data_IF_690286585725
#
_entry.id   IF_690286585725
#
_cell.length_a   1.000
_cell.length_b   1.000
_cell.length_c   1.000
_cell.angle_alpha   90.00
_cell.angle_beta   90.00
_cell.angle_gamma   90.00
#
_symmetry.space_group_name_H-M   'P 1'
#
loop_
_entity.id
_entity.type
_entity.pdbx_description
1 polymer ?
#
# COMPACT_ATOMS: atom_id res chain seq x y z
N UNK A 1 25.28 -1.26 33.27
CA UNK A 1 24.62 -1.95 33.88
C UNK A 1 23.21 -1.85 33.39
N UNK A 2 22.51 -2.68 32.52
CA UNK A 2 21.49 -3.21 32.72
C UNK A 2 19.96 -2.44 33.35
N UNK A 3 19.33 -1.86 32.18
CA UNK A 3 18.02 -2.92 31.83
C UNK A 3 17.96 -2.96 30.41
N UNK A 4 18.60 -4.34 29.62
CA UNK A 4 17.93 -4.88 28.51
C UNK A 4 16.68 -5.25 29.14
N UNK A 5 15.51 -4.45 28.83
CA UNK A 5 14.22 -4.20 28.77
C UNK A 5 14.15 -5.01 27.39
N UNK A 6 14.14 -6.67 27.21
CA UNK A 6 13.42 -7.42 26.65
C UNK A 6 11.92 -7.42 26.63
N UNK A 7 11.74 -6.99 25.38
CA UNK A 7 10.74 -6.42 24.34
C UNK A 7 10.50 -8.04 23.88
N UNK A 8 9.35 -8.42 24.63
CA UNK A 8 8.87 -9.44 24.59
C UNK A 8 8.54 -9.42 22.85
N UNK A 9 8.79 -10.03 22.12
CA UNK A 9 8.84 -10.34 20.80
C UNK A 9 7.66 -11.62 20.55
N UNK A 10 6.16 -10.97 21.00
CA UNK A 10 5.10 -11.32 20.90
C UNK A 10 5.07 -11.47 19.06
N UNK A 11 5.24 -12.60 18.13
CA UNK A 11 5.02 -13.05 17.23
C UNK A 11 3.41 -12.67 16.54
N UNK A 12 3.05 -12.18 17.26
CA UNK A 12 1.44 -12.19 17.24
C UNK A 12 1.15 -11.30 16.47
N UNK A 13 0.59 -11.32 15.02
CA UNK A 13 -0.71 -10.61 14.67
C UNK A 13 0.19 -9.62 14.12
N UNK A 14 0.94 -9.61 12.98
CA UNK A 14 1.40 -9.15 11.62
C UNK A 14 0.04 -8.63 10.68
N UNK A 15 -0.39 -7.70 10.63
CA UNK A 15 -1.25 -7.44 10.13
C UNK A 15 -0.82 -7.48 7.92
N UNK A 16 -1.84 -8.65 7.64
CA UNK A 16 -1.36 -9.33 6.48
C UNK A 16 -2.64 -8.90 5.19
N UNK A 17 -2.49 -8.72 4.19
CA UNK A 17 -3.21 -9.23 2.95
C UNK A 17 -3.63 -10.47 2.82
N UNK A 18 -5.28 -10.47 2.31
CA UNK A 18 -5.30 -12.17 2.33
C UNK A 18 -4.73 -12.60 1.23
N UNK A 19 -4.64 -13.98 0.99
CA UNK A 19 -4.03 -14.52 -0.21
C UNK A 19 -4.45 -14.49 -1.73
N UNK A 20 -5.95 -14.28 -1.67
CA UNK A 20 -7.34 -13.82 -2.64
C UNK A 20 -6.97 -12.74 -3.35
N UNK A 21 -6.90 -11.84 -2.34
CA UNK A 21 -6.19 -10.16 -2.52
C UNK A 21 -5.06 -9.84 -3.03
N UNK A 22 -3.74 -10.51 -2.87
CA UNK A 22 -2.74 -10.25 -3.15
C UNK A 22 -2.70 -11.25 -4.50
N UNK A 23 -3.24 -12.09 -5.05
CA UNK A 23 -3.59 -13.00 -6.40
C UNK A 23 -4.18 -11.20 -7.23
N UNK A 24 -5.15 -10.58 -6.65
CA UNK A 24 -5.68 -9.83 -7.36
C UNK A 24 -4.99 -8.76 -7.43
N UNK A 25 -4.25 -8.08 -6.64
CA UNK A 25 -2.81 -7.10 -6.40
C UNK A 25 -2.36 -7.93 -7.45
N UNK A 26 -1.31 -8.44 -7.59
CA UNK A 26 -0.66 -9.23 -8.37
C UNK A 26 -0.81 -8.90 -10.18
N UNK A 27 -2.30 -9.32 -10.20
CA UNK A 27 -3.45 -9.27 -11.28
C UNK A 27 -3.12 -7.78 -11.66
N UNK A 28 -3.20 -6.70 -11.14
CA UNK A 28 -3.24 -4.84 -10.89
C UNK A 28 -2.11 -4.83 -11.39
N UNK A 29 -0.67 -5.49 -11.45
CA UNK A 29 0.65 -4.90 -11.63
C UNK A 29 0.95 -4.38 -9.94
N UNK A 30 0.09 -4.63 -8.94
CA UNK A 30 1.04 -3.99 -7.76
C UNK A 30 2.10 -5.15 -7.41
N UNK A 31 3.39 -4.33 -6.51
CA UNK A 31 4.19 -5.27 -5.76
C UNK A 31 3.61 -5.24 -3.99
N UNK A 32 3.55 -6.94 -3.38
CA UNK A 32 2.83 -6.82 -2.31
C UNK A 32 3.88 -7.27 -1.66
N UNK A 33 4.50 -6.54 -0.16
CA UNK A 33 5.25 -7.40 0.63
C UNK A 33 4.36 -6.84 2.19
N UNK A 34 4.18 -8.58 2.68
CA UNK A 34 3.71 -7.93 3.92
C UNK A 34 2.10 -7.11 3.76
N UNK A 35 2.20 -6.15 4.92
CA UNK A 35 0.74 -5.47 4.40
C UNK A 35 1.11 -3.99 3.67
N UNK A 36 2.58 -4.36 2.98
CA UNK A 36 2.92 -2.69 2.17
C UNK A 36 2.07 -3.03 0.82
N UNK A 37 1.92 -2.35 -0.36
CA UNK A 37 1.61 -2.39 -1.43
C UNK A 37 2.89 -1.09 -2.37
N UNK A 38 2.92 -1.46 -3.60
CA UNK A 38 3.84 -0.62 -4.34
C UNK A 38 3.36 -0.85 -5.88
N UNK A 39 3.03 0.32 -6.44
CA UNK A 39 2.79 0.26 -7.73
C UNK A 39 3.67 1.17 -8.78
N UNK A 40 3.40 0.85 -9.72
CA UNK A 40 4.36 2.09 -11.09
C UNK A 40 3.03 2.63 -11.24
N UNK A 41 3.08 4.09 -10.99
CA UNK A 41 2.43 5.16 -11.45
C UNK A 41 2.22 5.29 -12.56
N UNK A 42 0.89 5.35 -12.99
CA UNK A 42 0.80 5.90 -14.84
C UNK A 42 1.58 6.69 -15.46
N UNK A 43 1.90 7.86 -14.52
CA UNK A 43 2.15 9.13 -15.33
C UNK A 43 4.48 8.52 -15.40
N UNK A 44 4.70 7.73 -14.27
CA UNK A 44 6.07 6.92 -14.11
C UNK A 44 6.24 6.30 -15.46
N UNK A 45 5.30 5.33 -15.50
CA UNK A 45 5.40 4.69 -16.62
C UNK A 45 5.60 5.61 -18.08
N UNK A 46 4.87 6.72 -18.44
CA UNK A 46 4.72 7.54 -19.26
C UNK A 46 6.19 8.22 -19.59
N UNK A 47 6.97 8.48 -18.30
CA UNK A 47 7.43 9.30 -18.27
C UNK A 47 8.96 8.48 -19.24
N UNK A 48 9.26 7.28 -18.11
CA UNK A 48 10.30 6.31 -18.92
C UNK A 48 10.36 5.87 -20.04
N UNK A 49 9.01 6.23 -21.03
CA UNK A 49 8.59 6.10 -22.71
C UNK A 49 8.72 7.54 -23.18
N UNK A 50 9.46 8.42 -22.28
CA UNK A 50 9.32 10.02 -23.07
C UNK A 50 7.79 10.42 -23.57
N UNK A 51 7.02 9.89 -23.14
CA UNK A 51 5.41 9.89 -23.37
C UNK A 51 5.08 11.55 -22.51
N UNK A 52 5.74 11.96 -21.82
CA UNK A 52 5.21 13.21 -21.02
C UNK A 52 5.38 12.96 -19.20
N UNK A 53 4.95 13.88 -18.88
CA UNK A 53 5.26 14.29 -17.12
C UNK A 53 3.93 14.53 -16.87
N UNK A 54 3.81 14.06 -15.13
CA UNK A 54 2.60 14.41 -14.66
C UNK A 54 2.58 15.76 -13.71
N UNK A 55 1.56 16.25 -13.38
CA UNK A 55 0.97 17.75 -13.23
C UNK A 55 1.87 18.21 -11.73
N UNK A 56 2.86 17.05 -11.35
CA UNK A 56 3.09 17.71 -10.18
C UNK A 56 4.94 17.87 -11.01
N UNK A 57 5.42 17.77 -12.12
CA UNK A 57 6.48 18.38 -12.49
C UNK A 57 5.72 19.59 -13.05
N UNK A 58 4.80 19.55 -13.32
CA UNK A 58 4.92 21.38 -13.68
C UNK A 58 4.78 21.79 -12.62
N UNK A 59 3.85 21.52 -11.34
CA UNK A 59 3.46 22.53 -10.44
C UNK A 59 4.89 22.42 -9.25
N UNK A 60 5.40 21.77 -9.32
CA UNK A 60 6.49 21.54 -8.08
C UNK A 60 7.93 21.29 -8.92
N UNK A 61 7.96 21.01 -10.15
CA UNK A 61 9.38 20.38 -10.50
C UNK A 61 9.65 18.98 -10.26
N UNK A 62 8.79 18.36 -9.59
CA UNK A 62 9.53 16.66 -9.19
C UNK A 62 9.56 15.76 -10.71
N UNK A 63 10.25 15.23 -10.62
CA UNK A 63 10.94 14.13 -12.04
C UNK A 63 9.83 13.13 -11.55
N UNK A 64 9.65 13.18 -12.72
CA UNK A 64 8.10 12.02 -12.77
C UNK A 64 8.68 10.55 -12.47
N UNK A 65 9.39 10.32 -13.30
CA UNK A 65 10.15 9.13 -13.77
C UNK A 65 10.62 8.74 -12.38
N UNK A 66 11.30 9.77 -11.55
CA UNK A 66 11.99 9.02 -9.83
C UNK A 66 10.99 9.19 -8.82
N UNK A 67 9.64 9.55 -8.93
CA UNK A 67 8.52 9.30 -7.70
C UNK A 67 8.22 7.61 -8.01
N UNK A 68 8.42 7.33 -6.83
CA UNK A 68 7.79 5.67 -5.90
C UNK A 68 5.94 6.06 -5.31
N UNK A 69 5.33 5.56 -6.08
CA UNK A 69 4.06 5.53 -5.35
C UNK A 69 3.82 3.91 -4.47
N UNK A 70 3.54 4.11 -3.53
CA UNK A 70 3.47 2.84 -2.41
C UNK A 70 2.74 3.22 -0.75
N UNK A 71 2.45 2.48 -0.40
CA UNK A 71 1.58 2.31 0.39
C UNK A 71 2.13 1.63 1.86
N UNK A 72 2.40 2.33 2.69
CA UNK A 72 2.64 0.79 3.60
C UNK A 72 1.16 -0.03 4.42
N UNK A 73 0.52 0.62 4.23
CA UNK A 73 -0.64 0.22 4.78
C UNK A 73 -2.02 0.06 3.14
N UNK A 74 -1.57 -0.83 2.61
CA UNK A 74 -2.36 -1.03 1.24
C UNK A 74 -3.49 -1.37 0.90
N UNK A 75 -3.82 -2.26 2.26
CA UNK A 75 -5.57 -2.69 2.37
C UNK A 75 -6.13 -2.44 3.38
N UNK A 76 -5.48 -1.43 4.17
CA UNK A 76 -5.89 -0.91 5.86
C UNK A 76 -6.04 0.77 5.88
N UNK A 77 -7.48 0.55 5.92
CA UNK A 77 -8.15 2.30 6.56
C UNK A 77 -9.54 1.96 6.85
N UNK A 78 -9.66 2.79 7.77
CA UNK A 78 -11.00 2.84 8.46
C UNK A 78 -11.98 3.75 7.81
N UNK A 79 -11.96 4.36 6.90
CA UNK A 79 -12.53 5.15 6.01
C UNK A 79 -13.26 4.90 4.54
N UNK A 80 -14.81 4.26 4.51
CA UNK A 80 -15.50 4.01 3.74
C UNK A 80 -15.84 4.95 2.24
N UNK A 81 -15.21 5.39 1.57
CA UNK A 81 -15.21 6.14 0.73
C UNK A 81 -16.16 5.40 -0.53
N UNK A 82 -17.30 6.14 -1.10
CA UNK A 82 -17.82 5.60 -2.47
C UNK A 82 -17.21 5.42 -3.51
N UNK A 83 -16.04 6.55 -3.61
CA UNK A 83 -15.17 6.47 -4.78
C UNK A 83 -13.90 5.80 -4.65
N UNK A 84 -13.65 4.71 -3.54
CA UNK A 84 -12.43 4.04 -3.49
C UNK A 84 -12.57 2.45 -3.92
N UNK A 85 -11.93 2.54 -5.25
CA UNK A 85 -11.71 1.08 -5.93
C UNK A 85 -11.45 -0.27 -5.07
N UNK A 86 -11.06 -0.10 -4.24
CA UNK A 86 -10.36 -0.83 -3.38
C UNK A 86 -11.62 -2.08 -1.99
N UNK A 87 -11.39 -2.77 -2.40
CA UNK A 87 -12.27 -3.60 -1.30
C UNK A 87 -12.10 -3.57 0.24
N UNK A 88 -13.25 -3.77 0.92
CA UNK A 88 -13.26 -3.03 2.17
C UNK A 88 -12.56 -4.40 2.93
N UNK A 89 -11.67 -5.17 3.10
CA UNK A 89 -11.12 -5.86 3.93
C UNK A 89 -11.35 -5.40 5.38
N UNK A 90 -10.37 -4.18 5.64
CA UNK A 90 -10.58 -3.70 7.43
C UNK A 90 -11.87 -3.75 8.11
N UNK A 91 -12.84 -3.89 7.48
CA UNK A 91 -14.31 -4.22 7.80
C UNK A 91 -14.79 -5.41 7.95
N UNK A 92 -14.31 -6.72 7.21
CA UNK A 92 -14.48 -7.82 7.11
C UNK A 92 -13.85 -8.64 9.08
N UNK A 93 -12.41 -7.55 8.80
CA UNK A 93 -11.54 -7.69 10.05
C UNK A 93 -12.04 -7.70 11.19
N UNK A 94 -12.64 -6.35 11.42
CA UNK A 94 -13.46 -5.63 12.25
C UNK A 94 -14.76 -6.63 13.12
N UNK A 95 -15.30 -7.25 11.71
CA UNK A 95 -16.71 -8.26 12.28
C UNK A 95 -16.04 -9.07 12.69
N UNK A 96 -14.49 -9.97 12.63
CA UNK A 96 -14.44 -10.85 13.38
C UNK A 96 -13.64 -10.90 14.71
N UNK A 97 -13.30 -9.51 15.32
CA UNK A 97 -12.62 -9.11 16.53
C UNK A 97 -13.96 -8.73 17.11
N UNK A 98 -15.22 -8.56 16.70
CA UNK A 98 -16.42 -8.94 17.84
C UNK A 98 -16.79 -10.07 18.63
N UNK A 99 -16.38 -9.74 19.67
CA UNK A 99 -16.85 -10.63 21.54
C UNK A 99 -17.37 -9.58 21.38
#
# INVERSE_FOLDING_TARGET
>A
MSCSGEVVSSEEDLIQIRPKIVQQLKKAKYGVADHSTVALCHWTKKSFKNEGDCYKHKFYGISTHRCMEFSPAGMHCENRCVYCWRPMEFYDSLKNHKL
#
